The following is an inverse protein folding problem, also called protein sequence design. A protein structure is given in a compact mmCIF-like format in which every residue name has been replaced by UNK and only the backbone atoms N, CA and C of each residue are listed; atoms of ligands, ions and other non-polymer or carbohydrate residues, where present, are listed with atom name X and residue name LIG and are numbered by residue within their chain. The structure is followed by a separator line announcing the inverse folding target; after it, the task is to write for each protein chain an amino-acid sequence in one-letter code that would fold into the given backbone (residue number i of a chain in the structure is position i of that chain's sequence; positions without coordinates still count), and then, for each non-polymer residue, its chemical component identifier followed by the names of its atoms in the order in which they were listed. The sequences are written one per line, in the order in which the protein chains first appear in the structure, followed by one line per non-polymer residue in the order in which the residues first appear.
data_IF_626278337344
#
_entry.id   IF_626278337344
#
_cell.length_a   1.000
_cell.length_b   1.000
_cell.length_c   1.000
_cell.angle_alpha   90.00
_cell.angle_beta   90.00
_cell.angle_gamma   90.00
#
_symmetry.space_group_name_H-M   'P 1'
#
loop_
_entity.id
_entity.type
_entity.pdbx_description
1 polymer ?
#
# COMPACT_ATOMS: atom_id res chain seq x y z
N UNK A 1 28.06 2.07 -15.53
CA UNK A 1 26.31 2.37 -15.66
C UNK A 1 25.93 2.94 -17.09
N UNK A 2 25.33 2.12 -17.85
CA UNK A 2 25.06 2.96 -18.90
C UNK A 2 23.34 3.73 -18.25
N UNK A 3 23.28 4.98 -18.79
CA UNK A 3 22.02 5.73 -18.31
C UNK A 3 20.76 4.80 -18.56
N UNK A 4 20.72 4.26 -19.36
CA UNK A 4 19.40 2.88 -19.82
C UNK A 4 19.59 2.12 -18.85
N UNK A 5 20.35 1.39 -17.95
CA UNK A 5 20.93 0.14 -17.38
C UNK A 5 20.46 0.98 -15.77
N UNK A 6 20.45 2.08 -15.50
CA UNK A 6 20.74 2.96 -14.55
C UNK A 6 19.03 3.27 -14.41
N UNK A 7 18.33 3.89 -15.75
CA UNK A 7 16.94 4.28 -15.42
C UNK A 7 16.21 3.24 -15.75
N UNK A 8 16.30 2.17 -15.71
CA UNK A 8 15.49 0.81 -16.03
C UNK A 8 15.38 0.02 -14.39
N UNK A 9 16.64 -0.28 -14.05
CA UNK A 9 16.79 -0.35 -12.77
C UNK A 9 15.68 0.51 -11.60
N UNK A 10 16.02 1.77 -11.49
CA UNK A 10 15.27 3.23 -10.84
C UNK A 10 13.82 2.51 -11.14
N UNK A 11 13.16 2.35 -12.72
CA UNK A 11 11.75 2.28 -12.79
C UNK A 11 11.36 0.99 -12.13
N UNK A 12 12.27 -0.07 -12.53
CA UNK A 12 11.40 -1.30 -11.55
C UNK A 12 11.74 -1.01 -10.35
N UNK A 13 12.62 -0.62 -9.63
CA UNK A 13 12.58 -0.35 -8.01
C UNK A 13 11.32 0.64 -7.40
N UNK A 14 10.88 1.67 -8.39
CA UNK A 14 9.68 2.62 -8.46
C UNK A 14 8.53 2.20 -8.69
N UNK A 15 8.37 1.03 -9.51
CA UNK A 15 6.67 -0.02 -9.55
C UNK A 15 7.25 -1.32 -8.52
N UNK A 16 7.77 -2.22 -7.85
CA UNK A 16 7.86 -2.59 -6.98
C UNK A 16 7.68 -1.57 -5.17
N UNK A 17 7.89 -0.78 -4.89
CA UNK A 17 7.60 0.26 -4.49
C UNK A 17 6.62 0.73 -3.97
N UNK A 18 5.60 1.08 -5.29
CA UNK A 18 4.29 1.59 -5.30
C UNK A 18 3.50 0.07 -4.93
N UNK A 19 4.02 -1.37 -5.77
CA UNK A 19 3.35 -2.06 -5.43
C UNK A 19 3.30 -2.43 -3.89
N UNK A 20 4.44 -2.44 -3.35
CA UNK A 20 4.91 -2.90 -1.76
C UNK A 20 3.95 -1.82 -1.30
N UNK A 21 3.93 -0.18 -1.35
CA UNK A 21 3.21 0.61 -0.93
C UNK A 21 1.63 0.42 -0.39
N UNK A 22 1.05 0.42 -1.53
CA UNK A 22 -0.26 -0.23 -1.78
C UNK A 22 -0.89 -1.83 -1.07
N UNK A 23 -0.26 -2.53 -0.96
CA UNK A 23 0.19 -3.98 -0.22
C UNK A 23 0.36 -3.25 1.10
N UNK A 24 1.31 -2.98 1.52
CA UNK A 24 1.45 -2.72 2.98
C UNK A 24 0.14 -1.17 3.67
N UNK A 25 -0.51 -0.20 2.78
CA UNK A 25 -1.15 0.61 3.33
C UNK A 25 -2.71 -0.14 2.97
N UNK A 26 -3.04 -1.38 2.42
CA UNK A 26 -4.45 -1.90 2.29
C UNK A 26 -4.39 -2.75 3.81
N UNK A 27 -2.97 -3.35 4.23
CA UNK A 27 -3.06 -3.96 5.16
C UNK A 27 -3.28 -3.30 6.82
N UNK A 28 -2.71 -1.96 6.60
CA UNK A 28 -2.14 -0.94 8.06
C UNK A 28 -3.88 -0.72 8.03
N UNK A 29 -4.76 -0.55 6.83
CA UNK A 29 -6.51 0.20 6.86
C UNK A 29 -5.85 1.55 6.69
N UNK A 30 -4.49 2.00 6.18
CA UNK A 30 -4.68 3.29 6.12
C UNK A 30 -3.79 3.48 4.63
N UNK A 31 -4.17 4.08 3.15
CA UNK A 31 -3.74 4.09 1.94
C UNK A 31 -2.38 4.97 2.55
N UNK A 32 -1.01 4.49 1.52
CA UNK A 32 0.24 5.01 1.61
C UNK A 32 0.46 5.69 0.43
N UNK A 33 0.73 6.38 -0.07
CA UNK A 33 0.79 7.33 -1.50
C UNK A 33 -0.02 6.95 -2.41
N UNK A 34 -0.56 5.77 -2.46
CA UNK A 34 -1.62 5.57 -3.49
C UNK A 34 -2.97 5.28 -3.43
N UNK A 35 -3.82 4.72 -3.15
CA UNK A 35 -5.00 3.96 -3.12
C UNK A 35 -5.56 3.75 -4.43
N UNK A 36 -6.92 2.85 -4.82
CA UNK A 36 -7.70 2.35 -5.50
C UNK A 36 -9.05 2.32 -5.04
N UNK A 37 -10.33 2.68 -5.99
CA UNK A 37 -11.70 2.51 -5.65
C UNK A 37 -11.79 0.60 -6.12
N UNK A 38 -12.36 0.21 -5.45
CA UNK A 38 -12.88 -1.69 -5.41
C UNK A 38 -14.11 -1.65 -6.24
N UNK A 39 -15.31 -0.58 -5.98
CA UNK A 39 -16.77 -0.19 -6.86
C UNK A 39 -17.31 0.86 -7.89
N UNK A 40 -18.19 0.56 -8.11
CA UNK A 40 -18.91 1.58 -8.81
C UNK A 40 -19.45 2.96 -8.05
N UNK A 41 -19.47 3.30 -7.18
CA UNK A 41 -19.42 3.86 -6.17
C UNK A 41 -19.30 6.07 -6.78
N UNK A 42 -17.74 5.98 -6.91
CA UNK A 42 -17.36 7.24 -7.50
C UNK A 42 -17.20 7.18 -9.28
N UNK A 43 -18.35 6.76 -9.46
CA UNK A 43 -18.27 6.83 -10.72
C UNK A 43 -19.32 8.18 -10.93
N UNK A 44 -18.55 9.13 -12.16
CA UNK A 44 -17.97 8.96 -13.71
C UNK A 44 -16.22 9.62 -12.97
N UNK A 45 -16.12 9.79 -11.66
CA UNK A 45 -14.76 10.20 -11.75
C UNK A 45 -13.69 9.48 -11.73
N UNK A 46 -14.28 7.86 -10.73
CA UNK A 46 -13.39 6.86 -10.85
C UNK A 46 -14.13 5.59 -10.93
N UNK A 47 -13.31 5.08 -12.16
CA UNK A 47 -13.70 3.53 -12.71
C UNK A 47 -13.55 2.59 -11.63
N UNK A 48 -14.14 1.72 -11.36
CA UNK A 48 -13.44 0.50 -10.41
C UNK A 48 -12.27 -0.54 -11.12
N UNK A 49 -11.53 -0.06 -10.20
CA UNK A 49 -9.97 -0.47 -10.63
C UNK A 49 -8.80 0.58 -10.56
N UNK A 50 -9.58 1.53 -10.82
CA UNK A 50 -8.73 2.75 -10.70
C UNK A 50 -7.82 3.16 -9.51
N UNK A 51 -6.83 4.04 -9.65
CA UNK A 51 -6.28 4.26 -8.32
C UNK A 51 -6.13 5.77 -8.61
N UNK A 52 -5.48 6.39 -7.26
CA UNK A 52 -5.60 7.97 -7.13
C UNK A 52 -4.56 8.08 -6.12
N UNK A 53 -3.94 9.24 -5.95
CA UNK A 53 -2.58 9.55 -5.02
C UNK A 53 -3.61 10.11 -3.59
N UNK A 54 -3.38 9.20 -2.38
CA UNK A 54 -3.82 9.40 -1.61
C UNK A 54 -2.76 10.10 -0.33
N UNK A 55 -2.80 11.34 0.14
CA UNK A 55 -2.70 12.15 0.77
C UNK A 55 -3.12 12.01 2.07
N UNK A 56 -2.03 11.69 3.09
CA UNK A 56 -2.90 11.02 4.38
C UNK A 56 -3.22 12.45 5.11
N UNK A 57 -4.43 12.12 6.16
CA UNK A 57 -5.18 13.21 6.69
C UNK A 57 -4.28 14.28 7.48
N UNK A 58 -3.28 13.82 8.17
CA UNK A 58 -2.21 14.54 8.90
C UNK A 58 -1.89 15.16 7.95
N UNK A 59 -1.59 15.23 6.84
CA UNK A 59 -0.55 16.26 5.64
C UNK A 59 -1.31 17.17 4.84
N UNK A 60 -2.66 17.14 4.66
CA UNK A 60 -3.75 17.10 3.34
C UNK A 60 -4.96 18.47 3.53
N UNK A 61 -3.63 18.69 4.63
CA UNK A 61 -4.54 20.14 4.64
C UNK A 61 -6.06 20.13 5.05
N UNK A 62 -7.01 21.19 5.15
CA UNK A 62 -8.42 21.14 5.49
C UNK A 62 -9.30 20.09 4.23
N UNK A 63 -9.94 19.32 5.04
CA UNK A 63 -11.19 19.14 4.17
C UNK A 63 -12.26 19.61 4.06
N UNK A 64 -12.78 19.53 2.79
CA UNK A 64 -13.89 20.41 3.07
C UNK A 64 -15.21 20.12 1.73
N UNK A 65 -16.44 20.72 1.44
CA UNK A 65 -17.10 20.15 -0.35
C UNK A 65 -16.40 20.13 -1.27
N UNK A 66 -16.98 19.15 -1.99
CA UNK A 66 -16.28 18.86 -2.81
C UNK A 66 -14.61 17.88 -3.19
N UNK A 67 -14.56 17.78 -1.84
CA UNK A 67 -13.48 16.51 -1.98
C UNK A 67 -13.46 15.23 -1.81
N UNK A 68 -12.77 14.62 -2.32
CA UNK A 68 -12.96 13.42 -1.89
C UNK A 68 -11.76 12.34 -1.42
N UNK A 69 -12.47 11.53 -0.01
CA UNK A 69 -11.95 11.38 1.32
C UNK A 69 -11.79 9.87 1.63
N UNK A 70 -10.74 9.18 1.67
CA UNK A 70 -10.75 7.59 2.10
C UNK A 70 -11.12 7.70 3.31
N UNK A 71 -11.96 7.39 4.08
CA UNK A 71 -12.40 7.16 5.55
C UNK A 71 -13.26 5.61 5.77
N UNK A 72 -12.55 5.30 7.44
CA UNK A 72 -13.36 4.21 7.95
C UNK A 72 -14.70 3.78 8.50
N UNK A 73 -15.10 3.59 7.29
CA UNK A 73 -17.01 3.24 7.27
C UNK A 73 -17.20 2.27 7.90
N UNK A 74 -18.36 2.53 9.24
CA UNK A 74 -18.93 1.42 9.79
C UNK A 74 -20.29 0.81 9.57
N UNK A 75 -20.62 1.65 8.87
CA UNK A 75 -22.09 0.71 8.42
C UNK A 75 -22.12 0.32 6.93
N UNK A 76 -21.83 1.36 6.19
CA UNK A 76 -21.74 1.29 4.56
C UNK A 76 -21.02 0.00 4.05
N UNK A 77 -21.05 -0.63 3.12
CA UNK A 77 -20.02 -1.22 2.23
C UNK A 77 -19.81 -2.45 2.92
N UNK A 78 -20.27 -2.96 4.05
CA UNK A 78 -19.54 -3.97 5.03
C UNK A 78 -18.57 -3.53 6.15
N UNK A 79 -17.95 -1.81 6.64
CA UNK A 79 -17.46 -1.53 6.85
C UNK A 79 -16.00 -1.73 6.22
N UNK A 80 -15.44 -0.60 7.23
CA UNK A 80 -13.83 -0.95 6.53
C UNK A 80 -13.59 0.59 5.61
N UNK A 81 -11.98 0.51 4.72
CA UNK A 81 -11.93 2.21 3.95
C UNK A 81 -12.87 2.12 3.05
N UNK A 82 -13.46 3.17 2.77
CA UNK A 82 -14.34 3.65 1.70
C UNK A 82 -14.26 5.10 1.04
N UNK A 83 -13.98 5.16 0.44
CA UNK A 83 -13.54 6.39 -0.71
C UNK A 83 -14.65 7.30 -1.36
N UNK A 84 -14.99 8.66 -0.95
CA UNK A 84 -16.76 9.33 -1.39
C UNK A 84 -16.60 10.47 -1.59
N UNK A 85 -17.08 11.12 -1.97
CA UNK A 85 -16.51 12.74 -1.95
C UNK A 85 -17.56 13.02 -0.72
N UNK A 86 -16.90 14.83 0.27
CA UNK A 86 -17.53 15.02 0.59
C UNK A 86 -18.67 16.21 0.48
N UNK A 87 -19.79 16.41 0.54
CA UNK A 87 -20.78 17.06 -0.06
C UNK A 87 -20.98 18.05 1.11
N UNK A 88 -21.18 18.14 2.26
CA UNK A 88 -21.20 19.02 3.01
C UNK A 88 -20.28 18.76 4.29
N UNK A 89 -19.74 19.83 4.94
CA UNK A 89 -19.24 20.05 5.98
C UNK A 89 -20.37 20.82 7.41
N UNK A 90 -20.28 19.77 8.17
CA UNK A 90 -20.62 19.95 9.42
C UNK A 90 -20.41 20.55 10.94
N UNK A 91 -20.56 21.23 11.98
CA UNK A 91 -20.10 21.47 13.23
C UNK A 91 -19.22 19.96 13.73
N UNK A 92 -19.69 19.09 13.52
CA UNK A 92 -19.89 17.55 14.02
C UNK A 92 -18.79 16.48 12.97
N UNK A 93 -18.43 17.00 11.80
CA UNK A 93 -17.75 16.51 10.96
C UNK A 93 -18.27 16.58 9.27
N UNK A 94 -18.06 15.53 8.93
CA UNK A 94 -18.32 15.48 7.43
C UNK A 94 -19.91 14.61 6.79
N UNK A 95 -20.46 15.22 5.77
CA UNK A 95 -21.40 14.44 5.07
C UNK A 95 -20.64 13.88 3.88
N UNK A 96 -20.95 12.78 3.60
CA UNK A 96 -20.05 11.74 2.52
C UNK A 96 -21.28 10.93 1.29
N UNK A 97 -20.93 11.26 0.15
CA UNK A 97 -21.71 10.51 -0.63
C UNK A 97 -20.67 10.17 -1.95
N UNK A 98 -20.92 8.77 -2.44
CA UNK A 98 -20.43 8.24 -3.43
C UNK A 98 -21.03 9.09 -4.71
N UNK A 99 -19.81 9.18 -5.81
CA UNK A 99 -20.34 9.91 -6.78
C UNK A 99 -21.67 9.62 -7.62
N UNK A 100 -21.94 8.36 -7.68
CA UNK A 100 -23.12 7.44 -8.30
C UNK A 100 -24.12 7.29 -7.49
N UNK A 101 -23.72 7.58 -6.32
CA UNK A 101 -24.97 7.29 -5.29
C UNK A 101 -26.17 8.49 -5.36
N UNK A 102 -27.59 7.75 -5.38
CA UNK A 102 -28.57 8.87 -5.43
C UNK A 102 -29.01 9.05 -3.90
N UNK A 103 -28.39 9.08 -3.01
CA UNK A 103 -28.22 9.55 -1.44
C UNK A 103 -27.16 9.38 -0.60
N UNK A 104 -27.01 10.28 0.34
CA UNK A 104 -25.71 10.28 1.26
C UNK A 104 -25.04 9.02 2.15
N UNK A 105 -24.10 8.94 2.14
CA UNK A 105 -23.59 7.82 3.25
C UNK A 105 -24.50 7.96 4.45
N UNK A 106 -24.82 9.04 5.00
CA UNK A 106 -25.72 9.22 6.53
C UNK A 106 -26.91 8.61 6.28
N UNK A 107 -27.14 9.36 4.96
CA UNK A 107 -29.45 8.46 4.72
C UNK A 107 -29.03 6.72 5.00
N UNK A 108 -28.12 6.41 4.33
CA UNK A 108 -27.80 5.14 4.18
C UNK A 108 -27.27 4.26 5.56
N UNK A 109 -27.19 5.39 6.86
CA UNK A 109 -27.10 4.52 8.60
C UNK A 109 -25.47 4.89 8.83
N UNK A 110 -24.70 5.34 7.55
CA UNK A 110 -23.19 6.00 8.26
C UNK A 110 -23.41 7.05 9.25
N UNK A 111 -22.59 7.23 10.77
CA UNK A 111 -22.24 7.93 11.23
C UNK A 111 -21.45 9.47 10.75
N UNK A 112 -21.81 10.31 11.38
CA UNK A 112 -21.37 11.92 10.36
C UNK A 112 -19.72 11.60 10.43
N UNK A 113 -18.87 11.51 9.35
CA UNK A 113 -17.26 11.28 9.38
C UNK A 113 -16.60 12.46 10.17
N UNK A 114 -15.83 11.72 10.96
CA UNK A 114 -14.97 13.15 11.88
C UNK A 114 -14.01 12.60 11.33
N UNK A 115 -12.94 13.91 11.25
CA UNK A 115 -11.50 14.00 11.16
C UNK A 115 -10.90 12.98 11.39
N UNK A 116 -11.20 12.08 12.91
CA UNK A 116 -10.29 11.10 13.23
C UNK A 116 -10.77 9.71 12.00
N UNK A 117 -11.37 9.41 11.66
CA UNK A 117 -12.00 8.50 10.67
C UNK A 117 -11.37 8.90 9.20
N UNK A 118 -11.16 9.82 9.17
CA UNK A 118 -10.69 10.28 7.40
C UNK A 118 -9.19 9.82 7.42
N UNK A 119 -8.84 8.45 6.37
CA UNK A 119 -7.45 7.99 6.65
C UNK A 119 -6.91 8.91 5.69
N UNK A 120 -7.37 9.31 4.29
CA UNK A 120 -6.91 10.08 3.54
C UNK A 120 -7.89 11.05 2.40
N UNK A 121 -7.05 12.25 2.22
CA UNK A 121 -7.67 12.88 1.15
C UNK A 121 -7.32 12.77 -0.25
N UNK A 122 -7.91 12.48 -1.29
CA UNK A 122 -7.41 12.08 -2.68
C UNK A 122 -6.91 13.60 -3.31
N UNK A 123 -5.37 13.27 -4.07
CA UNK A 123 -4.78 14.55 -4.62
C UNK A 123 -5.63 15.27 -5.68
N UNK A 124 -6.50 16.44 -5.86
CA UNK A 124 -7.32 17.17 -6.83
C UNK A 124 -6.40 18.27 -7.45
N UNK A 125 -6.56 18.10 -8.43
CA UNK A 125 -5.78 19.63 -9.36
C UNK A 125 -7.32 19.91 -10.78
N UNK A 126 -6.86 21.31 -10.07
CA UNK A 126 -8.25 22.01 -10.83
C UNK A 126 -9.57 21.45 -10.79
N UNK A 127 -10.31 21.00 -9.71
CA UNK A 127 -11.35 20.53 -9.21
C UNK A 127 -11.32 18.78 -9.55
N UNK A 128 -10.70 17.82 -10.67
CA UNK A 128 -10.55 16.84 -10.67
C UNK A 128 -9.59 16.18 -9.97
N UNK A 129 -10.14 14.76 -9.62
CA UNK A 129 -9.02 13.83 -8.99
C UNK A 129 -8.16 13.33 -9.83
N UNK A 130 -6.58 13.09 -9.49
CA UNK A 130 -5.63 12.43 -10.57
C UNK A 130 -5.88 11.15 -10.06
N UNK A 131 -6.13 10.58 -10.96
CA UNK A 131 -6.71 9.26 -11.95
C UNK A 131 -5.10 8.68 -12.29
N UNK A 132 -5.11 7.67 -11.80
CA UNK A 132 -4.62 6.53 -12.11
C UNK A 132 -5.13 5.32 -12.71
N UNK A 133 -5.39 5.28 -13.99
CA UNK A 133 -6.34 4.16 -14.76
C UNK A 133 -5.87 2.66 -14.41
N UNK A 134 -6.34 1.54 -14.04
CA UNK A 134 -6.59 0.47 -13.99
C UNK A 134 -5.79 0.29 -12.62
N UNK A 135 -4.81 1.04 -11.87
CA UNK A 135 -3.84 0.93 -11.09
C UNK A 135 -4.03 -0.40 -9.92
N UNK A 136 -5.01 -0.26 -9.46
CA UNK A 136 -6.37 -0.91 -8.73
C UNK A 136 -6.05 -2.50 -9.52
N UNK A 137 -6.32 -2.81 -10.29
CA UNK A 137 -6.44 -4.09 -11.31
C UNK A 137 -4.98 -4.74 -11.44
N UNK A 138 -4.07 -3.94 -11.65
CA UNK A 138 -2.62 -4.21 -11.47
C UNK A 138 -2.67 -4.77 -10.09
N UNK A 139 -2.88 -4.33 -9.23
CA UNK A 139 -2.33 -4.35 -7.89
C UNK A 139 -3.34 -5.89 -7.28
N UNK A 140 -4.53 -6.01 -7.61
CA UNK A 140 -5.03 -6.75 -7.19
C UNK A 140 -4.71 -8.54 -8.04
N UNK A 141 -4.17 -8.00 -9.36
CA UNK A 141 -4.19 -9.11 -10.22
C UNK A 141 -2.73 -10.05 -9.68
N UNK A 142 -1.53 -8.62 -9.36
CA UNK A 142 -0.40 -8.93 -8.45
C UNK A 142 -0.58 -9.80 -7.13
N UNK A 143 -1.56 -9.30 -6.69
CA UNK A 143 -1.80 -9.80 -4.88
C UNK A 143 -2.39 -11.00 -5.18
N UNK A 144 -3.60 -11.52 -6.21
CA UNK A 144 -4.42 -12.60 -6.99
C UNK A 144 -2.92 -14.03 -6.90
N UNK A 145 -2.06 -13.32 -7.95
CA UNK A 145 -0.58 -14.24 -8.46
C UNK A 145 -0.25 -14.38 -6.80
N UNK A 146 0.27 -13.76 -6.07
CA UNK A 146 0.50 -14.05 -4.80
C UNK A 146 0.32 -15.28 -4.27
N UNK A 147 -1.33 -15.06 -3.82
CA UNK A 147 -1.73 -16.14 -3.30
C UNK A 147 -2.19 -17.35 -3.82
N UNK A 148 -2.06 -17.17 -5.45
CA UNK A 148 -2.19 -18.19 -5.80
C UNK A 148 -1.23 -19.32 -5.39
N UNK A 149 0.26 -18.80 -5.31
CA UNK A 149 1.47 -19.46 -5.40
C UNK A 149 1.56 -19.80 -3.78
N UNK A 150 1.09 -18.60 -2.58
CA UNK A 150 0.89 -19.22 -0.99
C UNK A 150 0.58 -20.62 -1.12
N UNK A 151 -0.86 -20.45 -2.38
CA UNK A 151 -1.67 -21.54 -1.67
C UNK A 151 -1.30 -23.14 -2.20
N UNK A 152 -0.75 -22.45 -3.60
CA UNK A 152 -0.20 -23.84 -3.84
C UNK A 152 1.37 -24.73 -3.56
N UNK A 153 1.79 -23.75 -2.28
CA UNK A 153 2.94 -23.82 -1.62
C UNK A 153 2.36 -24.47 0.03
N UNK A 154 1.28 -24.13 0.54
CA UNK A 154 1.10 -24.45 1.51
C UNK A 154 0.57 -25.68 1.66
N UNK A 155 -0.25 -26.09 0.03
CA UNK A 155 -0.72 -27.31 -0.18
C UNK A 155 -0.05 -28.77 -0.41
N UNK A 156 1.10 -27.67 -0.50
CA UNK A 156 2.35 -29.03 -1.15
C UNK A 156 2.94 -29.41 0.21
N UNK A 157 3.19 -28.34 0.76
CA UNK A 157 3.84 -28.59 1.99
C UNK A 157 3.50 -28.88 3.26
N UNK A 158 2.22 -28.94 3.19
CA UNK A 158 0.80 -28.98 4.18
C UNK A 158 1.15 -28.32 5.30
N UNK A 159 1.73 -26.96 5.12
CA UNK A 159 1.80 -25.92 5.96
C UNK A 159 0.79 -24.87 6.06
N UNK A 160 -0.06 -24.59 6.60
CA UNK A 160 -1.43 -24.15 7.06
C UNK A 160 -0.38 -22.60 7.34
N UNK A 161 0.22 -22.34 8.11
CA UNK A 161 1.39 -21.02 8.44
C UNK A 161 1.78 -20.23 7.38
N UNK A 162 1.78 -21.38 6.12
CA UNK A 162 2.17 -20.81 4.87
C UNK A 162 1.03 -19.66 3.91
N UNK A 163 -0.04 -19.73 4.56
CA UNK A 163 -1.23 -18.80 4.38
C UNK A 163 -1.49 -17.72 4.73
N UNK A 164 -1.40 -16.68 3.92
CA UNK A 164 -2.03 -14.92 4.49
C UNK A 164 -0.56 -14.41 5.13
N UNK A 165 -0.54 -13.00 5.74
CA UNK A 165 -0.09 -12.10 5.81
C UNK A 165 1.58 -12.57 6.32
N UNK A 166 1.14 -13.77 7.92
CA UNK A 166 2.53 -14.40 8.21
C UNK A 166 3.24 -15.29 7.09
N UNK A 167 2.64 -15.90 6.39
CA UNK A 167 3.18 -16.68 5.50
C UNK A 167 3.87 -15.99 4.54
N UNK A 168 4.00 -14.80 4.24
CA UNK A 168 4.55 -14.01 2.68
C UNK A 168 6.01 -14.33 3.94
N UNK A 169 5.98 -14.03 5.01
CA UNK A 169 7.21 -13.61 6.02
C UNK A 169 8.04 -14.73 6.08
N UNK A 170 7.41 -15.72 6.68
CA UNK A 170 7.75 -16.75 6.54
C UNK A 170 8.36 -17.72 5.26
N UNK A 171 8.18 -17.49 4.06
CA UNK A 171 8.30 -17.74 2.37
C UNK A 171 9.68 -16.73 2.55
N UNK A 172 9.52 -15.48 2.76
CA UNK A 172 10.59 -14.37 2.24
C UNK A 172 11.62 -14.93 3.42
N UNK A 173 11.66 -15.23 4.54
CA UNK A 173 12.55 -16.09 5.57
C UNK A 173 13.36 -17.30 4.77
N UNK A 174 12.28 -18.06 4.48
CA UNK A 174 13.06 -19.57 4.32
C UNK A 174 13.55 -19.25 3.06
N UNK A 175 13.47 -18.13 1.59
CA UNK A 175 14.08 -18.14 0.12
C UNK A 175 15.50 -17.14 1.03
N UNK A 176 15.72 -16.44 2.00
CA UNK A 176 16.63 -15.86 2.39
C UNK A 176 18.04 -16.92 3.18
N UNK A 177 17.42 -17.78 3.93
CA UNK A 177 18.18 -18.75 4.03
C UNK A 177 18.56 -19.81 3.11
N UNK A 178 18.04 -19.86 2.37
CA UNK A 178 18.41 -20.83 0.90
C UNK A 178 18.81 -19.66 0.34
N UNK A 179 18.96 -18.75 -0.25
CA UNK A 179 19.76 -17.76 -0.77
C UNK A 179 21.17 -17.61 -0.36
N UNK A 180 20.82 -17.29 1.36
CA UNK A 180 22.46 -17.54 2.16
C UNK A 180 23.04 -19.14 1.85
N UNK A 181 22.59 -19.82 2.15
CA UNK A 181 23.42 -21.28 1.72
C UNK A 181 24.03 -21.57 0.62
N UNK A 182 23.29 -21.08 -0.42
CA UNK A 182 23.41 -21.02 -1.99
C UNK A 182 25.14 -19.98 -2.07
N UNK A 183 24.78 -18.71 -1.53
CA UNK A 183 25.52 -18.39 -2.15
C UNK A 183 27.37 -18.53 -1.09
N UNK A 184 26.92 -19.48 -0.07
CA UNK A 184 27.74 -19.73 1.10
C UNK A 184 28.46 -20.50 0.38
N UNK A 185 27.72 -22.08 -0.61
CA UNK A 185 28.41 -22.53 -1.43
C UNK A 185 29.13 -22.36 -2.54
N UNK A 186 28.16 -21.37 -3.30
CA UNK A 186 29.06 -20.59 -4.21
C UNK A 186 30.59 -20.06 -4.14
N UNK A 187 30.38 -19.16 -3.10
CA UNK A 187 30.96 -18.75 -2.34
C UNK A 187 32.18 -19.10 -1.19
N UNK A 188 32.13 -20.47 -1.25
CA UNK A 188 32.82 -21.07 -0.15
C UNK A 188 34.69 -21.49 -1.14
N UNK A 189 34.87 -21.52 -2.29
CA UNK A 189 35.98 -21.59 -2.74
C UNK A 189 37.14 -20.30 -3.14
N UNK A 190 36.67 -19.12 -2.81
CA UNK A 190 37.20 -17.94 -3.55
C UNK A 190 37.37 -17.11 -2.07
N UNK A 191 37.26 -17.26 -0.49
CA UNK A 191 37.80 -16.74 0.00
C UNK A 191 39.33 -16.28 0.45
N UNK A 192 40.25 -16.93 -0.92
CA UNK A 192 41.20 -17.05 -0.60
C UNK A 192 41.67 -15.86 -1.86
N UNK A 193 41.64 -14.84 -1.58
CA UNK A 193 42.90 -14.30 -2.29
C UNK A 193 42.28 -12.64 -2.15
N UNK A 194 42.67 -11.74 -1.25
CA UNK A 194 42.82 -9.88 -1.04
C UNK A 194 43.88 -9.79 -2.02
N UNK A 195 43.12 -9.46 -3.12
CA UNK A 195 44.26 -8.25 -4.71
C UNK A 195 42.88 -7.56 -4.90
N UNK A 196 43.23 -6.31 -4.39
CA UNK A 196 42.25 -5.38 -4.76
C UNK A 196 42.84 -5.07 -6.32
N UNK A 197 41.48 -5.41 -7.03
CA UNK A 197 41.33 -4.62 -8.49
C UNK A 197 39.50 -3.98 -9.07
N UNK A 198 39.93 -2.96 -8.84
CA UNK A 198 38.53 -2.20 -8.85
C UNK A 198 38.68 -2.13 -10.24
N UNK A 199 37.80 -2.89 -10.63
CA UNK A 199 36.92 -2.86 -11.89
C UNK A 199 35.97 -3.81 -12.13
N UNK A 200 34.60 -3.94 -11.97
CA UNK A 200 33.22 -4.62 -11.81
C UNK A 200 33.21 -3.51 -12.40
N UNK A 201 32.65 -3.13 -13.52
CA UNK A 201 31.52 -2.73 -14.08
C UNK A 201 29.84 -3.37 -14.05
N UNK A 202 29.35 -2.71 -13.45
CA UNK A 202 27.87 -3.17 -14.09
C UNK A 202 27.52 -4.70 -12.49
N UNK A 203 26.64 -4.10 -11.77
CA UNK A 203 25.78 -4.84 -10.35
C UNK A 203 25.15 -3.66 -9.37
N UNK A 204 23.93 -3.67 -9.57
CA UNK A 204 22.99 -2.71 -8.25
C UNK A 204 23.63 -3.60 -6.93
N UNK A 205 24.40 -2.92 -6.38
CA UNK A 205 25.16 -3.66 -4.80
C UNK A 205 23.95 -4.21 -4.50
N UNK A 206 23.96 -5.30 -4.32
CA UNK A 206 22.64 -6.14 -3.15
C UNK A 206 22.86 -5.61 -1.52
N UNK A 207 23.48 -5.09 -1.27
CA UNK A 207 23.59 -4.08 -0.38
C UNK A 207 23.27 -2.36 -0.23
N UNK A 208 23.61 -2.12 -1.34
CA UNK A 208 22.34 -0.75 -1.69
C UNK A 208 20.95 -1.23 -1.65
N UNK A 209 20.60 -2.44 -2.62
CA UNK A 209 19.32 -2.54 -2.47
C UNK A 209 18.56 -3.09 -1.00
N UNK A 210 19.45 -3.80 -0.52
CA UNK A 210 19.14 -4.37 0.84
C UNK A 210 18.75 -2.66 1.77
N UNK A 211 19.94 -2.11 1.59
CA UNK A 211 19.79 -1.26 2.60
C UNK A 211 19.01 -0.29 2.53
N UNK A 212 18.51 0.19 1.15
CA UNK A 212 17.31 0.99 0.60
C UNK A 212 15.97 0.44 1.34
N UNK A 213 15.84 -1.14 0.83
CA UNK A 213 14.77 -2.15 1.46
C UNK A 213 14.42 -2.12 3.01
N UNK A 214 15.57 -2.31 3.27
CA UNK A 214 16.00 -2.31 5.14
C UNK A 214 15.49 -0.93 5.65
N UNK A 215 16.02 0.29 5.18
CA UNK A 215 15.51 1.84 5.36
C UNK A 215 13.58 1.49 5.31
N UNK A 216 13.11 1.30 4.40
CA UNK A 216 11.70 1.57 3.80
C UNK A 216 11.43 0.40 5.21
N UNK A 217 11.80 -0.48 5.44
CA UNK A 217 10.86 -1.10 6.46
C UNK A 217 11.06 -0.47 8.17
N UNK A 218 12.39 0.19 8.22
CA UNK A 218 12.91 0.73 9.37
C UNK A 218 11.54 2.35 9.47
N UNK A 219 11.53 2.85 8.08
CA UNK A 219 11.09 3.86 8.13
C UNK A 219 9.47 3.35 8.16
N UNK A 220 8.75 2.30 7.86
CA UNK A 220 7.33 1.83 8.16
C UNK A 220 7.32 1.58 9.40
N UNK A 221 8.59 0.50 10.29
CA UNK A 221 7.89 0.63 11.17
C UNK A 221 8.31 1.13 12.51
N UNK A 222 8.79 2.29 12.16
CA UNK A 222 8.77 3.67 13.12
C UNK A 222 7.67 4.28 12.83
N UNK A 223 6.79 4.80 11.62
CA UNK A 223 6.20 5.17 11.60
C UNK A 223 4.82 4.32 12.39
N UNK A 224 4.64 3.54 12.29
CA UNK A 224 3.65 2.43 13.17
C UNK A 224 3.97 2.36 14.69
N UNK A 225 5.21 2.75 14.70
CA UNK A 225 5.76 2.93 16.27
C UNK A 225 5.59 4.66 17.14
N UNK A 226 5.07 5.30 16.34
CA UNK A 226 5.12 7.40 16.56
C UNK A 226 3.51 7.38 16.26
N UNK A 227 2.77 6.42 15.62
CA UNK A 227 1.65 7.17 15.27
C UNK A 227 0.48 6.58 16.85
N UNK A 228 0.15 7.71 17.25
CA UNK A 228 -0.95 7.37 19.06
C UNK A 228 -2.01 6.14 18.47
N UNK A 229 -1.39 4.72 19.15
CA UNK A 229 -2.66 4.13 19.02
C UNK A 229 -3.67 4.62 19.37
N UNK A 230 -4.62 4.13 18.37
CA UNK A 230 -6.52 4.95 18.56
C UNK A 230 -6.49 4.67 20.36
N UNK A 231 -7.32 5.38 20.44
CA UNK A 231 -7.40 5.31 22.23
C UNK A 231 -8.67 4.36 22.24
N UNK A 232 -8.74 3.23 22.89
CA UNK A 232 -9.61 2.35 23.18
C UNK A 232 -10.66 3.32 24.14
N UNK A 233 -11.65 3.44 23.78
CA UNK A 233 -12.78 4.10 24.53
C UNK A 233 -13.23 2.75 24.89
N UNK A 234 -13.06 2.59 26.36
CA UNK A 234 -14.07 1.72 27.26
C UNK A 234 -15.04 2.72 27.69
N UNK A 235 -16.74 2.08 26.87
CA UNK A 235 -17.64 1.91 27.08
C UNK A 235 -17.81 1.97 28.59
N UNK A 236 -18.66 3.13 28.85
CA UNK A 236 -19.40 3.34 30.76
C UNK A 236 -20.93 3.11 30.33
#
# INVERSE_FOLDING_TARGET
MSIKRTLSVALQAAAVLVVVSLVVGQFLGQPILLSYVETGSMQPTLDPGDGFVAIPAQIAGGIGPGDVVTFDAQEIQGGGLTTHRVVEETERGYVTRGDNNPFTDQDGGEPIVQDADVAAKALQIGGGVVVIPHLGTVAMGFQSALDAVQTQLAVTFGVRSLQGTQGLAYIIFGLSVVAYAVDWYLNAGTRDRESRDRSRDDGTSVFAILGVLALVLMATATAAMVVPGGTQEYGV
#
